data_IF_662720285498
#
_entry.id   IF_662720285498
#
_cell.length_a   1.000
_cell.length_b   1.000
_cell.length_c   1.000
_cell.angle_alpha   90.00
_cell.angle_beta   90.00
_cell.angle_gamma   90.00
#
_symmetry.space_group_name_H-M   'P 1'
#
loop_
_entity.id
_entity.type
_entity.pdbx_description
1 polymer ?
#
# COMPACT_ATOMS: atom_id res chain seq x y z
N UNK A 1 -8.66 4.00 -27.00
CA UNK A 1 -7.80 4.92 -25.92
C UNK A 1 -8.03 4.35 -25.03
N UNK A 2 -7.65 3.66 -23.99
CA UNK A 2 -8.07 3.18 -22.48
C UNK A 2 -8.91 4.38 -21.85
N UNK A 3 -9.20 4.29 -21.17
CA UNK A 3 -10.04 5.36 -20.15
C UNK A 3 -9.20 5.29 -18.95
N UNK A 4 -9.18 6.58 -19.41
CA UNK A 4 -7.91 7.34 -17.67
C UNK A 4 -8.74 6.67 -16.90
N UNK A 5 -8.85 5.93 -15.77
CA UNK A 5 -9.43 5.43 -14.55
C UNK A 5 -8.72 6.94 -14.40
N UNK A 6 -9.69 8.29 -13.59
CA UNK A 6 -9.96 9.46 -12.49
C UNK A 6 -10.93 8.61 -11.45
N UNK A 7 -10.21 9.19 -10.32
CA UNK A 7 -11.30 9.08 -9.48
C UNK A 7 -12.67 10.01 -9.79
N UNK A 8 -12.80 10.99 -10.66
CA UNK A 8 -13.47 11.46 -11.23
C UNK A 8 -14.62 11.28 -11.80
N UNK A 9 -15.73 10.49 -11.98
CA UNK A 9 -16.73 10.23 -13.12
C UNK A 9 -17.30 11.41 -13.38
N UNK A 10 -17.59 11.50 -14.92
CA UNK A 10 -17.47 13.03 -15.49
C UNK A 10 -19.39 13.19 -15.84
N UNK A 11 -20.03 12.79 -14.82
CA UNK A 11 -21.35 13.54 -14.84
C UNK A 11 -21.71 14.54 -13.70
N UNK A 12 -20.61 14.54 -12.47
CA UNK A 12 -21.25 15.90 -11.41
C UNK A 12 -20.19 16.99 -11.35
N UNK A 13 -19.90 18.00 -10.63
CA UNK A 13 -19.22 18.47 -10.10
C UNK A 13 -18.19 17.71 -9.07
N UNK A 14 -17.14 17.42 -9.14
CA UNK A 14 -16.29 15.92 -8.15
C UNK A 14 -16.35 17.12 -6.67
N UNK A 15 -16.82 16.35 -5.81
CA UNK A 15 -16.76 16.70 -4.87
C UNK A 15 -15.35 16.23 -4.05
N UNK A 16 -14.64 17.04 -3.25
CA UNK A 16 -13.65 16.33 -2.54
C UNK A 16 -13.79 15.30 -1.80
N UNK A 17 -14.82 14.96 -1.30
CA UNK A 17 -15.80 14.19 -0.35
C UNK A 17 -15.07 12.74 -1.06
N UNK A 18 -15.75 12.40 -2.82
CA UNK A 18 -16.00 11.43 -3.36
C UNK A 18 -14.31 10.98 -3.37
N UNK A 19 -13.92 12.27 -4.09
CA UNK A 19 -12.08 11.94 -4.48
C UNK A 19 -11.37 11.00 -2.94
N UNK A 20 -11.94 11.88 -1.91
CA UNK A 20 -10.95 10.90 -0.35
C UNK A 20 -12.10 9.65 -0.42
N UNK A 21 -13.03 9.71 -0.65
CA UNK A 21 -13.96 8.09 -0.20
C UNK A 21 -13.60 7.17 -1.10
N UNK A 22 -12.91 7.50 -2.51
CA UNK A 22 -12.77 6.84 -3.47
C UNK A 22 -10.74 6.02 -3.42
N UNK A 23 -10.09 7.41 -2.97
CA UNK A 23 -8.43 7.14 -1.83
C UNK A 23 -8.70 5.97 -1.11
N UNK A 24 -9.54 6.21 -0.18
CA UNK A 24 -9.48 5.41 1.36
C UNK A 24 -10.08 4.04 0.77
N UNK A 25 -10.89 3.49 -0.20
CA UNK A 25 -11.68 2.64 -0.54
C UNK A 25 -10.02 1.73 -1.28
N UNK A 26 -9.42 2.63 -1.84
CA UNK A 26 -8.16 2.09 -2.76
C UNK A 26 -6.99 1.25 -1.43
N UNK A 27 -6.77 2.32 -0.78
CA UNK A 27 -6.42 1.95 0.63
C UNK A 27 -6.63 0.58 1.27
N UNK A 28 -7.81 0.79 1.49
CA UNK A 28 -8.82 -0.34 2.20
C UNK A 28 -8.23 -1.85 1.01
N UNK A 29 -7.93 -1.80 -0.17
CA UNK A 29 -7.95 -3.20 -0.79
C UNK A 29 -6.33 -3.11 -0.63
N UNK A 30 -5.47 -2.15 -1.00
CA UNK A 30 -4.25 -2.70 -0.73
C UNK A 30 -3.92 -3.29 1.15
N UNK A 31 -4.32 -2.58 1.72
CA UNK A 31 -3.85 -3.43 3.51
C UNK A 31 -4.82 -4.56 3.27
N UNK A 32 -5.90 -4.88 2.53
CA UNK A 32 -6.64 -6.42 2.39
C UNK A 32 -5.60 -7.30 1.71
N UNK A 33 -4.93 -6.77 0.58
CA UNK A 33 -4.46 -7.67 -0.32
C UNK A 33 -2.87 -8.27 0.81
N UNK A 34 -2.52 -7.23 1.54
CA UNK A 34 -1.41 -7.47 2.59
C UNK A 34 -1.86 -8.16 3.83
N UNK A 35 -3.06 -7.93 4.12
CA UNK A 35 -3.49 -9.01 5.24
C UNK A 35 -4.10 -10.53 5.17
N UNK A 36 -4.22 -10.59 3.84
CA UNK A 36 -4.54 -11.77 2.79
C UNK A 36 -3.56 -12.62 2.92
N UNK A 37 -2.28 -12.27 2.42
CA UNK A 37 -0.83 -12.64 2.01
C UNK A 37 -0.69 -13.05 3.45
N UNK A 38 -0.51 -12.21 4.70
CA UNK A 38 0.09 -12.34 6.50
C UNK A 38 -0.59 -13.31 6.48
N UNK A 39 -2.23 -13.44 6.51
CA UNK A 39 -3.26 -14.41 7.21
C UNK A 39 -2.84 -15.93 6.78
N UNK A 40 -2.44 -16.19 5.19
CA UNK A 40 -2.22 -17.34 4.33
C UNK A 40 -0.82 -17.48 4.79
N UNK A 41 0.12 -16.69 4.80
CA UNK A 41 1.16 -17.37 5.59
C UNK A 41 1.18 -18.21 6.91
N UNK A 42 0.58 -17.12 7.84
CA UNK A 42 0.12 -17.73 9.17
C UNK A 42 -0.54 -19.20 9.30
N UNK A 43 -1.42 -19.52 8.12
CA UNK A 43 -1.93 -20.94 7.58
C UNK A 43 -0.81 -21.97 7.63
N UNK A 44 0.53 -21.64 7.25
CA UNK A 44 1.53 -22.50 6.76
C UNK A 44 1.75 -23.63 8.05
N UNK A 45 1.53 -23.46 8.83
CA UNK A 45 2.17 -24.03 9.84
C UNK A 45 1.45 -25.37 10.24
N UNK A 46 -0.56 -25.37 9.40
CA UNK A 46 -1.21 -26.11 9.07
C UNK A 46 -0.80 -27.43 8.19
N UNK A 47 0.15 -26.81 7.88
CA UNK A 47 0.49 -27.78 6.39
C UNK A 47 1.77 -28.03 6.59
N UNK A 48 2.90 -27.69 7.77
CA UNK A 48 4.08 -28.27 7.83
C UNK A 48 4.52 -30.12 8.16
N UNK A 49 3.59 -30.30 8.41
CA UNK A 49 3.39 -32.12 9.11
C UNK A 49 3.14 -32.34 7.45
N UNK A 50 2.89 -32.09 6.13
CA UNK A 50 1.74 -32.62 5.04
C UNK A 50 2.84 -32.19 4.12
N UNK A 51 4.00 -31.40 4.12
CA UNK A 51 4.63 -31.10 3.69
C UNK A 51 5.61 -30.04 3.51
N UNK A 52 6.95 -30.39 3.00
CA UNK A 52 8.17 -30.47 3.42
C UNK A 52 8.69 -29.01 3.46
N UNK A 53 9.76 -28.52 4.15
CA UNK A 53 10.02 -27.12 4.09
C UNK A 53 10.25 -26.29 2.86
N UNK A 54 11.25 -27.38 2.11
CA UNK A 54 11.41 -26.69 0.57
C UNK A 54 10.85 -26.48 -0.26
N UNK A 55 9.35 -27.08 -0.09
CA UNK A 55 7.91 -26.78 -1.04
C UNK A 55 7.63 -25.39 0.01
N UNK A 56 7.04 -25.48 1.39
CA UNK A 56 6.21 -24.65 2.03
C UNK A 56 7.27 -23.23 1.84
N UNK A 57 8.42 -23.30 2.06
CA UNK A 57 9.37 -21.74 2.57
C UNK A 57 9.05 -21.16 1.36
N UNK A 58 9.09 -21.43 0.40
CA UNK A 58 9.25 -21.39 -1.29
C UNK A 58 7.97 -20.27 -1.77
N UNK A 59 6.73 -21.03 -0.89
CA UNK A 59 5.65 -20.84 -1.29
C UNK A 59 5.03 -19.69 -0.28
N UNK A 60 5.64 -19.44 1.07
CA UNK A 60 5.34 -18.48 1.75
C UNK A 60 6.45 -17.59 1.34
N UNK A 61 7.22 -17.52 0.47
CA UNK A 61 7.87 -16.34 0.40
C UNK A 61 7.26 -15.30 -1.08
N UNK A 62 6.58 -16.73 -1.68
CA UNK A 62 5.82 -15.86 -3.08
C UNK A 62 4.40 -15.78 -2.94
N UNK A 63 3.54 -15.36 -1.33
CA UNK A 63 2.85 -15.37 -1.11
C UNK A 63 2.81 -13.80 -0.90
N UNK A 64 4.14 -13.58 -0.14
CA UNK A 64 4.44 -12.52 0.54
C UNK A 64 4.50 -11.79 -1.02
N UNK A 65 5.59 -12.27 -1.48
CA UNK A 65 5.52 -11.32 -2.92
C UNK A 65 4.75 -10.87 -3.26
N UNK A 66 3.70 -11.56 -4.08
CA UNK A 66 2.49 -11.41 -4.22
C UNK A 66 1.45 -10.27 -4.01
N UNK A 67 1.16 -10.84 -2.59
CA UNK A 67 0.68 -9.64 -1.85
C UNK A 67 1.43 -8.34 -1.69
N UNK A 68 2.47 -8.34 -1.57
CA UNK A 68 3.33 -7.02 -1.29
C UNK A 68 3.56 -6.22 -3.11
N UNK A 69 3.64 -6.82 -3.83
CA UNK A 69 3.35 -6.77 -5.44
C UNK A 69 2.18 -5.84 -5.46
N UNK A 70 1.41 -6.98 -5.28
CA UNK A 70 -0.35 -5.95 -5.46
C UNK A 70 -0.65 -4.73 -4.75
N UNK A 71 -0.37 -4.76 -3.52
CA UNK A 71 -0.31 -3.69 -2.94
C UNK A 71 0.33 -2.22 -3.33
N UNK A 72 1.93 -2.60 -3.93
CA UNK A 72 2.61 -1.67 -4.46
C UNK A 72 2.04 -0.72 -5.85
N UNK A 73 1.46 -2.10 -6.29
CA UNK A 73 0.91 -1.34 -7.43
C UNK A 73 -0.45 -0.57 -7.60
N UNK A 74 -1.21 -0.93 -6.42
CA UNK A 74 -2.37 -0.30 -6.37
C UNK A 74 -1.88 1.10 -5.84
N UNK A 75 -0.66 1.35 -5.13
CA UNK A 75 -0.10 2.53 -4.47
C UNK A 75 0.06 3.52 -5.36
N UNK A 76 0.73 2.55 -6.41
CA UNK A 76 1.12 3.89 -7.34
C UNK A 76 -0.06 3.87 -8.13
N UNK A 77 -1.29 2.87 -8.59
CA UNK A 77 -2.09 3.90 -9.25
C UNK A 77 -3.19 4.35 -8.65
N UNK A 78 -3.24 4.31 -7.26
CA UNK A 78 -3.84 5.78 -6.67
C UNK A 78 -2.98 6.69 -6.54
N UNK A 79 -1.55 6.88 -6.52
CA UNK A 79 -0.56 8.15 -7.08
C UNK A 79 -1.44 8.95 -8.48
N UNK A 80 -1.51 8.11 -9.77
CA UNK A 80 -1.46 8.06 -11.00
C UNK A 80 -3.31 8.62 -10.79
N UNK A 81 -4.26 8.20 -10.33
CA UNK A 81 -5.70 8.64 -10.25
C UNK A 81 -5.75 10.03 -9.64
N UNK A 82 -5.03 10.33 -8.58
CA UNK A 82 -4.88 11.63 -7.80
C UNK A 82 -4.21 12.78 -8.48
N UNK A 83 -3.22 12.20 -8.97
CA UNK A 83 -2.56 13.13 -9.78
C UNK A 83 -2.68 13.45 -11.23
N UNK A 84 -3.99 12.88 -11.97
CA UNK A 84 -5.07 12.82 -12.71
C UNK A 84 -6.52 13.78 -12.22
N UNK A 85 -7.09 13.57 -10.99
CA UNK A 85 -7.95 14.10 -10.24
C UNK A 85 -7.54 15.68 -10.05
N UNK A 86 -6.45 15.92 -9.34
CA UNK A 86 -5.93 16.96 -8.91
C UNK A 86 -6.52 18.64 -9.55
N UNK A 87 -5.98 18.40 -11.29
CA UNK A 87 -6.53 19.44 -12.33
C UNK A 87 -7.62 19.94 -12.42
N UNK A 88 -8.74 18.89 -11.81
CA UNK A 88 -9.94 19.33 -11.95
C UNK A 88 -10.85 19.49 -10.69
N UNK A 89 -10.28 19.95 -9.77
CA UNK A 89 -10.72 20.42 -8.24
C UNK A 89 -10.35 21.84 -8.35
N UNK A 90 -11.24 22.49 -7.66
CA UNK A 90 -11.45 24.06 -7.17
C UNK A 90 -9.89 24.42 -6.60
N UNK A 91 -9.76 25.45 -6.67
CA UNK A 91 -8.03 25.26 -5.48
C UNK A 91 -8.19 25.47 -4.16
N UNK A 92 -9.43 25.89 -3.62
CA UNK A 92 -9.25 25.20 -2.55
C UNK A 92 -9.59 23.85 -2.19
N UNK A 93 -9.99 22.74 -2.90
CA UNK A 93 -10.36 21.40 -2.71
C UNK A 93 -8.67 20.60 -2.96
N UNK A 94 -7.69 21.28 -3.64
CA UNK A 94 -6.73 21.02 -3.87
C UNK A 94 -5.52 21.08 -2.73
N UNK A 95 -5.67 22.60 -2.34
CA UNK A 95 -5.51 22.61 -0.86
C UNK A 95 -5.53 22.06 0.05
N UNK A 96 -6.59 21.28 0.03
CA UNK A 96 -7.21 20.47 1.30
C UNK A 96 -6.77 19.11 1.02
N UNK A 97 -6.52 18.77 -0.63
CA UNK A 97 -5.71 17.35 -0.50
C UNK A 97 -4.61 16.98 -0.51
N UNK A 98 -3.78 18.32 -0.29
CA UNK A 98 -2.12 18.55 -0.81
C UNK A 98 -1.66 17.60 0.69
N UNK A 99 -2.04 18.04 1.68
CA UNK A 99 -1.65 16.23 2.76
C UNK A 99 -0.96 14.48 1.78
N UNK A 100 -2.25 14.63 1.46
CA UNK A 100 -2.56 13.41 0.75
C UNK A 100 -1.91 13.48 -0.28
N UNK A 101 -1.38 14.24 -1.52
CA UNK A 101 -0.69 14.41 -2.53
C UNK A 101 0.91 13.92 -2.20
N UNK A 102 0.75 15.09 -0.62
CA UNK A 102 2.33 15.01 -0.12
C UNK A 102 2.73 13.72 0.32
N UNK A 103 2.06 12.32 0.77
CA UNK A 103 2.60 11.55 1.11
C UNK A 103 3.11 10.61 0.00
N UNK A 104 2.68 10.79 -1.24
CA UNK A 104 3.16 9.90 -2.38
C UNK A 104 4.36 10.42 -2.63
N UNK A 105 4.76 11.81 -2.55
CA UNK A 105 6.08 12.31 -3.10
C UNK A 105 6.99 12.23 -1.59
N UNK A 106 6.51 11.97 -0.62
CA UNK A 106 7.58 11.87 0.78
C UNK A 106 7.58 10.38 0.82
N UNK A 107 6.61 9.59 0.17
CA UNK A 107 6.79 7.87 0.49
C UNK A 107 6.78 7.30 -1.08
N UNK A 108 7.64 8.02 -1.82
CA UNK A 108 8.05 7.60 -3.27
C UNK A 108 8.77 6.83 -3.51
N UNK A 109 8.71 5.23 -3.13
CA UNK A 109 9.29 3.61 -3.62
C UNK A 109 9.24 4.00 -4.68
N UNK A 110 10.84 2.91 -4.78
CA UNK A 110 10.91 2.97 -6.81
C UNK A 110 10.27 1.73 -7.61
N UNK A 111 10.97 1.55 -8.15
CA UNK A 111 10.45 0.47 -9.13
C UNK A 111 10.14 -0.62 -8.12
N UNK A 112 8.86 -1.60 -8.92
CA UNK A 112 9.47 -3.24 -8.05
C UNK A 112 10.55 -3.97 -8.34
N UNK A 113 11.21 -3.77 -9.68
CA UNK A 113 12.54 -4.09 -9.81
C UNK A 113 13.62 -3.79 -8.99
N UNK A 114 13.61 -2.54 -8.53
CA UNK A 114 14.52 -1.92 -7.41
C UNK A 114 14.22 -2.53 -6.10
N UNK A 115 13.03 -2.85 -5.54
CA UNK A 115 12.28 -3.73 -4.22
C UNK A 115 12.51 -4.94 -4.70
N UNK A 116 12.71 -5.64 -5.26
CA UNK A 116 13.18 -6.64 -5.71
C UNK A 116 14.55 -7.17 -6.02
N UNK A 117 15.29 -6.02 -5.81
CA UNK A 117 17.09 -5.81 -6.03
C UNK A 117 17.70 -6.21 -5.20
N UNK A 118 18.56 -7.71 -4.61
CA UNK A 118 19.26 -7.17 -3.79
C UNK A 118 20.27 -6.45 -3.28
N UNK A 119 21.03 -6.12 -4.85
CA UNK A 119 22.01 -5.44 -4.64
C UNK A 119 22.28 -3.64 -4.67
N UNK A 120 20.82 -3.56 -4.93
CA UNK A 120 20.01 -2.34 -4.27
C UNK A 120 20.06 -2.23 -3.02
N UNK A 121 18.99 -2.72 -2.43
CA UNK A 121 18.79 -3.41 -1.15
C UNK A 121 19.99 -3.94 0.02
N UNK A 122 21.13 -3.70 -0.02
CA UNK A 122 22.28 -4.30 0.47
C UNK A 122 21.66 -4.35 2.17
N UNK A 123 20.96 -3.30 3.17
CA UNK A 123 20.42 -3.62 4.27
C UNK A 123 19.67 -4.50 4.45
N UNK A 124 18.43 -4.41 3.69
CA UNK A 124 17.70 -5.20 3.48
C UNK A 124 17.76 -6.71 3.68
N UNK A 125 18.94 -6.29 2.55
CA UNK A 125 19.56 -8.19 2.06
C UNK A 125 20.37 -8.83 3.27
N UNK A 126 21.33 -7.62 3.67
CA UNK A 126 22.16 -8.00 4.89
C UNK A 126 21.06 -8.62 6.42
N UNK A 127 20.16 -8.10 6.65
CA UNK A 127 18.84 -8.17 7.67
C UNK A 127 18.46 -9.91 7.08
N UNK A 128 17.85 -10.09 6.25
CA UNK A 128 17.48 -11.11 5.51
C UNK A 128 18.69 -12.64 5.54
N UNK A 129 20.02 -12.35 5.24
CA UNK A 129 20.69 -13.30 5.25
C UNK A 129 21.29 -13.15 6.79
N UNK A 130 21.08 -12.54 7.79
CA UNK A 130 21.74 -12.66 9.34
C UNK A 130 19.99 -13.68 9.83
N UNK A 131 18.84 -13.37 9.46
CA UNK A 131 18.07 -14.60 9.74
C UNK A 131 17.75 -15.52 9.26
N UNK A 132 18.20 -15.53 8.38
CA UNK A 132 18.37 -17.13 7.41
C UNK A 132 19.23 -17.66 8.37
N UNK A 133 20.53 -17.43 8.39
CA UNK A 133 21.78 -17.82 8.25
C UNK A 133 21.33 -18.43 10.32
N UNK A 134 20.86 -17.74 10.86
CA UNK A 134 20.05 -18.15 12.53
C UNK A 134 19.53 -19.10 12.47
N UNK A 135 18.98 -19.26 11.39
CA UNK A 135 17.15 -20.10 11.47
C UNK A 135 17.76 -21.57 9.96
N UNK A 136 17.32 -21.71 8.96
CA UNK A 136 17.80 -21.61 7.79
C UNK A 136 17.83 -21.05 6.91
N UNK A 137 18.39 -21.07 5.38
CA UNK A 137 18.58 -20.27 4.26
C UNK A 137 17.49 -20.28 3.28
N UNK A 138 16.62 -21.20 3.70
CA UNK A 138 15.30 -20.72 3.30
C UNK A 138 14.52 -19.82 3.87
N UNK A 139 14.90 -19.56 5.14
CA UNK A 139 14.16 -18.08 5.56
C UNK A 139 14.67 -17.02 4.61
N UNK A 140 15.69 -16.77 3.97
CA UNK A 140 16.20 -15.72 4.09
C UNK A 140 15.77 -14.80 2.76
N UNK A 141 14.92 -15.54 1.46
CA UNK A 141 13.75 -14.86 0.73
C UNK A 141 12.75 -14.48 1.39
N UNK A 142 12.07 -15.50 2.33
CA UNK A 142 10.65 -14.80 3.44
C UNK A 142 11.49 -13.46 4.38
N UNK A 143 12.44 -13.58 4.79
CA UNK A 143 12.32 -12.39 5.33
C UNK A 143 12.97 -11.24 4.07
N UNK A 144 13.25 -11.44 2.93
CA UNK A 144 13.66 -10.48 2.55
C UNK A 144 12.28 -9.84 1.48
N UNK A 145 11.08 -10.31 1.57
CA UNK A 145 9.82 -10.29 1.06
C UNK A 145 9.00 -9.72 2.03
N UNK A 146 9.35 -10.64 3.20
CA UNK A 146 8.36 -9.81 4.32
C UNK A 146 9.05 -8.01 4.77
N UNK A 147 10.70 -7.38 4.51
CA UNK A 147 10.86 -6.75 4.72
C UNK A 147 9.90 -5.39 3.57
N UNK A 148 9.40 -6.33 2.56
CA UNK A 148 9.21 -5.31 1.54
C UNK A 148 7.63 -4.98 1.82
N UNK A 149 7.00 -6.14 2.37
CA UNK A 149 5.14 -6.00 3.04
C UNK A 149 5.44 -5.14 4.10
N UNK A 150 6.44 -4.89 4.92
CA UNK A 150 7.01 -3.73 5.75
C UNK A 150 6.56 -2.81 5.48
N UNK A 151 7.18 -1.88 4.42
CA UNK A 151 7.53 -0.70 3.41
C UNK A 151 6.00 -0.48 3.35
N UNK A 152 5.29 -1.59 2.23
CA UNK A 152 3.73 -1.26 1.95
C UNK A 152 2.84 -1.08 2.53
N UNK A 153 2.96 -1.58 3.83
CA UNK A 153 1.62 -1.07 5.23
C UNK A 153 2.60 0.00 5.94
N UNK A 154 3.83 0.45 5.87
CA UNK A 154 3.48 1.55 6.18
C UNK A 154 3.10 2.21 5.29
N UNK A 155 3.75 2.63 3.86
CA UNK A 155 2.97 3.22 3.07
C UNK A 155 1.82 3.92 3.01
N UNK A 156 0.81 2.63 2.98
CA UNK A 156 -0.65 2.87 3.27
C UNK A 156 -0.79 3.08 4.65
N UNK A 157 -0.33 2.88 5.44
CA UNK A 157 -0.75 3.66 7.07
C UNK A 157 -0.27 5.36 6.98
N UNK A 158 0.44 5.97 6.64
CA UNK A 158 0.74 7.57 6.37
C UNK A 158 -0.53 7.53 5.35
N UNK A 159 -0.56 6.98 4.50
CA UNK A 159 -1.56 7.72 3.26
C UNK A 159 -3.07 7.73 4.53
N UNK A 160 -3.31 6.48 5.18
CA UNK A 160 -4.62 6.58 5.75
C UNK A 160 -5.11 7.90 6.62
N UNK A 161 -3.35 7.68 7.71
CA UNK A 161 -3.44 9.20 8.47
C UNK A 161 -3.51 10.26 7.92
N UNK A 162 -3.22 10.91 6.78
CA UNK A 162 -3.12 11.43 5.76
C UNK A 162 -5.08 12.07 5.33
N UNK A 163 -5.48 11.03 5.05
CA UNK A 163 -6.88 10.69 4.32
C UNK A 163 -7.74 11.40 5.79
N UNK A 164 -7.74 10.74 7.20
CA UNK A 164 -8.16 11.23 8.47
C UNK A 164 -8.16 12.33 8.47
N UNK A 165 -7.03 12.89 8.22
CA UNK A 165 -6.35 13.97 8.54
C UNK A 165 -7.35 15.18 7.86
N UNK A 166 -7.27 14.87 6.68
CA UNK A 166 -8.79 15.95 5.63
C UNK A 166 -9.75 15.51 6.11
N UNK A 167 -10.53 14.29 6.09
CA UNK A 167 -11.70 14.10 6.48
C UNK A 167 -12.20 15.02 7.75
N UNK A 168 -10.97 15.09 8.81
CA UNK A 168 -11.49 15.84 10.12
C UNK A 168 -11.81 17.29 9.63
N UNK A 169 -10.93 18.05 8.62
CA UNK A 169 -11.09 19.32 8.23
C UNK A 169 -12.48 19.41 7.28
N UNK A 170 -12.88 18.56 7.56
CA UNK A 170 -14.08 18.47 5.99
C UNK A 170 -15.35 17.93 6.56
N UNK A 171 -15.03 17.37 7.43
CA UNK A 171 -16.60 16.92 8.65
C UNK A 171 -16.89 18.09 9.59
N UNK A 172 -18.29 18.65 9.35
CA UNK A 172 -18.51 20.01 9.92
C UNK A 172 -18.50 19.96 11.26
N UNK A 173 -17.98 21.52 12.22
CA UNK A 173 -18.79 22.56 11.32
C UNK A 173 -20.43 22.70 11.37
N UNK A 174 -20.95 21.61 11.14
CA UNK A 174 -22.10 21.56 12.14
C UNK A 174 -23.27 21.03 13.22
N UNK A 175 -22.25 21.12 14.13
CA UNK A 175 -22.79 21.60 15.60
C UNK A 175 -23.35 22.99 15.86
N UNK A 176 -22.82 23.94 15.41
CA UNK A 176 -23.16 25.02 15.73
C UNK A 176 -24.55 25.85 15.49
N UNK A 177 -25.70 25.47 13.97
CA UNK A 177 -26.57 26.05 13.56
C UNK A 177 -27.99 25.40 14.56
N UNK A 178 -27.70 24.77 15.85
CA UNK A 178 -29.12 24.56 16.21
C UNK A 178 -28.74 24.87 17.95
N UNK A 179 -29.11 26.36 18.26
CA UNK A 179 -29.24 26.38 19.71
C UNK A 179 -30.77 27.77 19.05
#
# INVERSE_FOLDING_TARGET
MPKQQTYLSSQHEPSIAEVLAAIDKDVERGEDALMLGLGLVMLSSIFAPIAPPTVLLPLVALTFAVSASYARINYQNMERKLTAALPQLNSQERLLLRPVARVFVDYSEGSLADSFNPFKNLWRTWKSVMGGILINPFWMPIFYVMGIQIIEERNLGYLNQAIIGVEQKIAPVANDETE
#
